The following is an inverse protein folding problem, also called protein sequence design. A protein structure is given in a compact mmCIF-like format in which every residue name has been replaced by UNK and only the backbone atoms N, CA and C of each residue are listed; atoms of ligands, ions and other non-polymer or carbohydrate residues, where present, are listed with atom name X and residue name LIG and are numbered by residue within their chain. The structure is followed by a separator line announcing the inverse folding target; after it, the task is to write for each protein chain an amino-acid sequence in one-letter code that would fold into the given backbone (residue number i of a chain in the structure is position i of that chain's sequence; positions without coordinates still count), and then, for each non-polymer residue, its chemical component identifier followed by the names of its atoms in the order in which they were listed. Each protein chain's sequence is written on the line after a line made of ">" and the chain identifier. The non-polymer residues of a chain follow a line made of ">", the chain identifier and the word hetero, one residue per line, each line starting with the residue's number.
data_IF_830914748671
#
_entry.id   IF_830914748671
#
_cell.length_a   1.000
_cell.length_b   1.000
_cell.length_c   1.000
_cell.angle_alpha   90.00
_cell.angle_beta   90.00
_cell.angle_gamma   90.00
#
_symmetry.space_group_name_H-M   'P 1'
#
loop_
_entity.id
_entity.type
_entity.pdbx_description
1 polymer ?
#
# COMPACT_ATOMS: atom_id res chain seq x y z
N UNK A 1 10.96 -6.90 -1.47
CA UNK A 1 9.29 -6.69 -0.94
C UNK A 1 8.99 -6.23 -1.60
N UNK A 2 7.58 -6.56 -1.83
CA UNK A 2 6.34 -5.86 -2.69
C UNK A 2 5.55 -4.88 -2.04
N UNK A 3 5.51 -3.68 -1.52
CA UNK A 3 4.54 -2.88 -1.02
C UNK A 3 3.31 -2.06 -1.77
N UNK A 4 2.22 -2.54 -1.24
CA UNK A 4 1.29 -2.19 -1.89
C UNK A 4 0.48 -0.94 -1.30
N UNK A 5 0.09 0.70 -1.44
CA UNK A 5 -0.01 1.70 -0.62
C UNK A 5 -1.42 2.10 -1.37
N UNK A 6 -2.08 2.49 -1.13
CA UNK A 6 -3.39 2.99 -1.14
C UNK A 6 -4.18 3.73 -0.10
N UNK A 7 -4.72 4.47 -0.81
CA UNK A 7 -5.07 5.91 0.26
C UNK A 7 -6.54 6.52 -0.17
N UNK A 8 -7.50 6.46 0.47
CA UNK A 8 -9.03 7.51 0.56
C UNK A 8 -8.18 8.94 0.04
N UNK A 9 -8.86 9.73 -0.64
CA UNK A 9 -8.55 11.11 -0.32
C UNK A 9 -8.19 11.56 0.49
N UNK A 10 -8.89 11.55 1.95
CA UNK A 10 -9.26 12.48 2.98
C UNK A 10 -7.52 12.23 3.73
N UNK A 11 -6.71 11.25 2.90
CA UNK A 11 -5.39 10.65 3.51
C UNK A 11 -4.05 10.67 3.09
N UNK A 12 -4.50 10.93 1.42
CA UNK A 12 -3.42 11.01 0.55
C UNK A 12 -1.89 12.11 1.04
N UNK A 13 -2.66 13.06 1.87
CA UNK A 13 -1.45 13.94 1.94
C UNK A 13 -1.20 13.17 3.45
N UNK A 14 -1.58 12.43 3.94
CA UNK A 14 -0.79 11.38 5.66
C UNK A 14 -0.09 10.34 4.87
N UNK A 15 -0.12 9.89 3.47
CA UNK A 15 0.20 8.98 3.04
C UNK A 15 1.87 10.20 1.96
N UNK A 16 1.76 10.99 1.72
CA UNK A 16 2.79 11.77 1.42
C UNK A 16 3.63 12.02 2.52
N UNK A 17 3.51 12.26 3.53
CA UNK A 17 4.16 12.63 4.63
C UNK A 17 4.52 11.38 5.08
N UNK A 18 3.93 10.22 5.63
CA UNK A 18 4.36 8.97 5.53
C UNK A 18 5.55 8.58 4.39
N UNK A 19 5.42 8.56 3.41
CA UNK A 19 6.68 8.01 2.58
C UNK A 19 7.40 8.91 2.28
N UNK A 20 7.57 10.31 2.87
CA UNK A 20 8.97 11.11 2.93
C UNK A 20 9.36 10.64 4.26
N UNK A 21 8.91 10.68 5.31
CA UNK A 21 9.49 10.36 6.68
C UNK A 21 10.45 8.67 6.62
N UNK A 22 9.81 7.75 5.42
CA UNK A 22 10.41 6.95 5.61
C UNK A 22 10.77 6.40 4.20
N UNK A 23 11.37 7.18 3.56
CA UNK A 23 11.67 7.09 2.08
C UNK A 23 13.07 6.29 1.79
N UNK A 24 13.74 6.48 2.60
CA UNK A 24 15.07 5.74 2.72
C UNK A 24 15.17 3.98 3.23
N UNK A 25 14.29 3.95 3.58
CA UNK A 25 13.52 2.18 3.93
C UNK A 25 12.78 1.99 2.68
N UNK A 26 11.83 2.60 2.06
CA UNK A 26 10.71 2.31 1.26
C UNK A 26 11.45 2.30 -0.32
N UNK A 27 12.64 3.19 -0.32
CA UNK A 27 13.42 3.27 -1.65
C UNK A 27 13.96 1.72 -2.05
N UNK A 28 14.17 0.82 -0.85
CA UNK A 28 14.93 -0.38 -1.34
C UNK A 28 13.51 -1.44 -1.19
N UNK A 29 12.90 -1.51 -1.58
CA UNK A 29 11.26 -2.29 -1.92
C UNK A 29 11.00 -1.63 -3.46
N UNK A 30 10.01 -2.43 -4.02
CA UNK A 30 9.17 -2.11 -4.96
C UNK A 30 7.77 -1.61 -4.54
N UNK A 31 7.35 -0.68 -4.81
CA UNK A 31 6.21 0.25 -4.22
C UNK A 31 5.26 0.20 -5.22
N UNK A 32 4.18 -0.06 -5.05
CA UNK A 32 3.00 -0.33 -5.84
C UNK A 32 1.75 0.62 -5.59
N UNK A 33 1.23 1.32 -6.13
CA UNK A 33 -0.22 2.18 -5.75
C UNK A 33 -1.14 2.23 -6.81
N UNK A 34 -2.40 2.48 -6.49
CA UNK A 34 -3.53 3.80 -7.35
C UNK A 34 -2.61 4.31 -8.21
N UNK A 35 -3.02 5.17 -9.29
CA UNK A 35 -2.67 6.12 -10.33
C UNK A 35 -2.93 7.38 -9.09
N UNK A 36 -3.52 7.89 -8.87
CA UNK A 36 -3.08 9.31 -8.32
C UNK A 36 -2.84 9.29 -7.26
N UNK A 37 -2.54 8.17 -6.02
CA UNK A 37 -1.55 8.22 -5.09
C UNK A 37 -0.06 7.82 -5.22
N UNK A 38 0.10 7.36 -6.28
CA UNK A 38 1.27 6.88 -6.77
C UNK A 38 1.60 7.74 -7.33
N UNK A 39 1.16 8.69 -8.62
CA UNK A 39 1.75 10.07 -8.51
C UNK A 39 1.92 11.78 -7.42
N UNK A 40 1.26 11.63 -6.52
CA UNK A 40 0.80 12.16 -5.54
C UNK A 40 2.73 11.73 -4.28
N UNK A 41 2.81 10.44 -4.50
CA UNK A 41 3.81 10.25 -3.42
C UNK A 41 5.55 10.69 -4.64
N UNK A 42 5.39 10.23 -5.88
CA UNK A 42 6.36 10.56 -6.65
C UNK A 42 6.95 12.21 -6.35
N UNK A 43 5.69 13.18 -6.49
CA UNK A 43 6.01 14.34 -6.49
C UNK A 43 6.72 14.97 -5.25
N UNK A 44 6.49 13.86 -4.25
CA UNK A 44 7.03 14.16 -2.86
C UNK A 44 8.57 13.78 -2.51
N UNK A 45 8.65 13.03 -3.62
CA UNK A 45 9.37 11.87 -2.56
C UNK A 45 10.49 11.24 -3.98
N UNK A 46 10.35 11.76 -5.19
CA UNK A 46 11.18 11.02 -6.32
C UNK A 46 11.00 9.38 -6.09
N UNK A 47 10.18 8.74 -5.35
CA UNK A 47 10.68 7.10 -5.40
C UNK A 47 9.75 6.82 -6.46
N UNK A 48 10.20 5.65 -7.27
CA UNK A 48 9.48 5.04 -8.20
C UNK A 48 8.67 4.19 -8.03
N UNK A 49 7.46 4.24 -8.58
CA UNK A 49 6.13 3.95 -7.65
C UNK A 49 5.18 3.05 -9.00
N UNK A 50 5.34 2.01 -8.42
CA UNK A 50 4.31 1.13 -10.16
C UNK A 50 3.11 1.78 -9.87
N UNK A 51 2.41 2.05 -10.89
CA UNK A 51 1.03 2.59 -10.88
C UNK A 51 0.20 1.21 -11.30
N UNK A 52 -0.67 1.34 -10.46
CA UNK A 52 -2.01 0.65 -11.28
C UNK A 52 -2.93 1.43 -11.92
N UNK A 53 -4.18 1.46 -12.55
CA UNK A 53 -5.25 2.14 -12.98
C UNK A 53 -5.84 3.28 -11.89
N UNK A 54 -6.50 4.47 -12.47
CA UNK A 54 -7.35 5.11 -11.19
C UNK A 54 -8.29 3.73 -10.27
N UNK A 55 -8.68 3.99 -9.39
CA UNK A 55 -10.02 3.05 -8.50
C UNK A 55 -10.69 2.81 -9.51
N UNK A 56 -11.45 3.80 -10.27
CA UNK A 56 -12.96 4.19 -11.02
C UNK A 56 -12.56 3.01 -12.37
N UNK A 57 -11.16 3.17 -12.28
CA UNK A 57 -10.80 2.50 -13.86
C UNK A 57 -10.41 1.11 -13.68
N UNK A 58 -10.22 0.23 -12.31
CA UNK A 58 -10.11 -0.98 -11.73
C UNK A 58 -8.62 -0.93 -10.71
N UNK A 59 -7.96 0.01 -10.17
CA UNK A 59 -6.61 -0.34 -10.33
C UNK A 59 -7.03 -1.03 -8.81
N UNK A 60 -7.68 -1.14 -7.80
CA UNK A 60 -8.23 -2.15 -6.65
C UNK A 60 -8.26 -3.08 -7.18
N UNK A 61 -8.97 -3.84 -8.61
CA UNK A 61 -8.97 -5.28 -8.46
C UNK A 61 -7.17 -5.55 -9.41
N UNK A 62 -6.47 -4.47 -9.82
CA UNK A 62 -5.33 -4.92 -10.11
C UNK A 62 -4.40 -5.05 -8.68
N UNK A 63 -4.57 -4.52 -7.71
CA UNK A 63 -4.13 -4.84 -6.57
C UNK A 63 -4.89 -6.22 -5.93
N UNK A 64 -5.67 -6.12 -6.41
CA UNK A 64 -6.51 -7.80 -5.50
C UNK A 64 -6.02 -8.71 -6.20
N UNK A 65 -5.90 -8.63 -7.63
CA UNK A 65 -5.27 -9.88 -8.40
C UNK A 65 -3.89 -9.86 -8.11
N UNK A 66 -3.03 -8.86 -7.69
CA UNK A 66 -1.68 -9.23 -7.35
C UNK A 66 -1.66 -9.88 -5.74
N UNK A 67 -2.59 -10.04 -5.01
CA UNK A 67 -2.25 -10.34 -3.83
C UNK A 67 -2.83 -11.74 -3.66
N UNK A 68 -4.16 -12.02 -4.63
CA UNK A 68 -4.03 -13.36 -4.95
C UNK A 68 -2.92 -14.05 -5.42
N UNK A 69 -2.03 -13.46 -6.41
CA UNK A 69 -1.05 -14.01 -6.91
C UNK A 69 0.17 -14.16 -5.93
N UNK A 70 0.02 -14.04 -4.70
CA UNK A 70 1.19 -13.58 -4.18
C UNK A 70 2.19 -12.74 -4.23
N UNK A 71 1.89 -11.67 -4.86
CA UNK A 71 2.61 -10.62 -5.01
C UNK A 71 3.39 -9.72 -3.96
N UNK A 72 2.50 -9.05 -3.41
CA UNK A 72 1.86 -8.46 -2.70
C UNK A 72 2.59 -8.68 -1.19
N UNK A 73 4.00 -8.33 -0.77
CA UNK A 73 3.99 -8.81 0.61
C UNK A 73 3.67 -7.77 1.72
N UNK A 74 3.03 -6.69 1.45
CA UNK A 74 2.40 -5.65 2.46
C UNK A 74 1.60 -4.76 2.07
N UNK A 75 0.44 -4.47 2.76
CA UNK A 75 0.00 -3.04 1.91
C UNK A 75 -0.64 -2.32 3.48
N UNK A 76 -0.32 -1.01 2.85
CA UNK A 76 -0.57 -0.05 3.67
C UNK A 76 -2.03 0.68 2.94
N UNK A 77 -2.99 0.63 3.89
CA UNK A 77 -4.53 0.95 3.24
C UNK A 77 -4.56 2.27 4.36
N UNK A 78 -4.42 3.76 3.99
CA UNK A 78 -5.05 4.22 5.07
C UNK A 78 -6.29 4.81 4.39
N UNK A 79 -7.13 4.41 5.23
CA UNK A 79 -8.67 4.46 5.15
C UNK A 79 -8.94 5.96 5.74
N UNK A 80 -10.29 6.64 5.86
CA UNK A 80 -11.03 7.52 6.36
C UNK A 80 -12.17 7.07 6.28
N UNK A 81 -12.13 6.91 7.90
CA UNK A 81 -13.42 5.81 8.09
C UNK A 81 -14.73 6.93 8.05
N UNK A 82 -14.65 8.59 8.06
CA UNK A 82 -15.84 9.66 8.38
C UNK A 82 -15.93 9.88 7.56
N UNK A 83 -15.06 9.89 5.90
CA UNK A 83 -15.32 10.38 4.96
C UNK A 83 -15.48 9.83 3.72
N UNK A 84 -15.48 8.66 3.35
CA UNK A 84 -15.31 7.48 2.45
C UNK A 84 -16.51 8.13 1.17
N UNK A 85 -16.08 8.06 0.26
CA UNK A 85 -16.45 8.52 -1.12
C UNK A 85 -16.84 7.56 -2.13
N UNK A 86 -18.08 6.96 -2.85
CA UNK A 86 -18.58 5.93 -3.63
C UNK A 86 -17.39 5.29 -4.40
N UNK A 87 -16.10 6.16 -5.05
CA UNK A 87 -15.51 5.58 -5.95
C UNK A 87 -13.92 5.41 -5.52
N UNK A 88 -14.04 5.64 -4.13
CA UNK A 88 -12.69 5.10 -3.28
C UNK A 88 -12.81 3.33 -3.15
N UNK A 89 -11.57 3.02 -2.67
CA UNK A 89 -11.83 1.72 -2.93
C UNK A 89 -12.22 1.05 -1.53
N UNK A 90 -12.63 -0.35 -1.75
CA UNK A 90 -13.29 -1.08 -0.42
C UNK A 90 -11.91 -2.03 0.15
N UNK A 91 -12.28 -1.11 1.63
CA UNK A 91 -10.93 -1.75 2.19
C UNK A 91 -11.68 -3.36 2.67
N UNK A 92 -12.36 -3.49 2.61
CA UNK A 92 -13.10 -5.15 3.03
C UNK A 92 -12.74 -6.12 1.84
N UNK A 93 -12.58 -5.85 1.13
CA UNK A 93 -12.40 -6.98 -0.24
C UNK A 93 -10.47 -7.08 -0.18
N UNK A 94 -10.01 -5.94 -0.07
CA UNK A 94 -8.48 -6.06 0.63
C UNK A 94 -7.88 -6.23 1.53
N UNK A 95 -8.65 -6.28 2.51
CA UNK A 95 -8.44 -6.87 3.80
C UNK A 95 -9.16 -8.52 3.62
N UNK A 96 -10.00 -9.13 3.31
CA UNK A 96 -10.08 -9.88 3.14
C UNK A 96 -9.09 -10.84 2.25
N UNK A 97 -8.58 -10.62 1.22
CA UNK A 97 -7.31 -10.66 0.32
C UNK A 97 -6.33 -10.88 1.48
N UNK A 98 -5.86 -10.09 2.52
CA UNK A 98 -4.93 -9.93 2.73
C UNK A 98 -4.91 -11.15 3.92
N UNK A 99 -5.81 -11.17 4.51
CA UNK A 99 -6.60 -11.96 5.81
C UNK A 99 -6.21 -13.97 4.83
N UNK A 100 -6.74 -13.81 3.63
CA UNK A 100 -6.28 -15.10 2.84
C UNK A 100 -5.13 -15.50 2.95
N UNK A 101 -4.61 -14.53 2.46
CA UNK A 101 -3.06 -15.02 2.27
C UNK A 101 -1.18 -14.71 3.04
N UNK A 102 -1.83 -14.25 4.44
CA UNK A 102 -1.51 -13.78 5.44
C UNK A 102 -0.56 -12.58 5.12
N UNK A 103 -1.19 -11.70 4.55
CA UNK A 103 -0.54 -10.38 3.88
C UNK A 103 -0.48 -9.46 5.61
N UNK A 104 0.24 -8.83 5.87
CA UNK A 104 0.39 -7.04 6.97
C UNK A 104 -0.44 -6.60 6.46
N UNK A 105 -1.35 -5.73 7.01
CA UNK A 105 -1.90 -4.91 6.32
C UNK A 105 -2.09 -3.54 7.71
N UNK A 106 -1.92 -2.30 7.18
CA UNK A 106 -2.13 -1.49 8.32
C UNK A 106 -2.86 -0.18 7.27
N UNK A 107 -4.35 -0.01 8.51
CA UNK A 107 -5.16 0.94 7.82
C UNK A 107 -4.51 2.26 8.79
N UNK A 108 -3.57 2.54 9.03
CA UNK A 108 -3.69 4.10 10.19
C UNK A 108 -2.28 4.29 9.87
N UNK A 109 -1.97 5.56 10.45
CA UNK A 109 -0.55 6.04 10.86
C UNK A 109 0.26 5.06 11.36
N UNK A 110 0.25 4.81 12.45
CA UNK A 110 0.70 4.25 13.39
C UNK A 110 0.83 2.53 13.13
N UNK A 111 0.11 1.99 12.83
CA UNK A 111 0.30 0.37 12.05
C UNK A 111 1.31 0.73 11.03
N UNK A 112 0.93 1.83 9.82
CA UNK A 112 1.98 1.54 9.22
C UNK A 112 3.54 2.05 9.29
N UNK A 113 3.32 2.95 10.31
CA UNK A 113 4.70 2.83 10.87
C UNK A 113 5.64 1.66 11.12
N UNK A 114 4.79 0.97 11.88
CA UNK A 114 5.35 -0.52 12.94
C UNK A 114 5.50 -1.40 11.59
N UNK A 115 4.77 -1.36 10.50
CA UNK A 115 4.84 -2.09 9.45
C UNK A 115 6.33 -2.19 8.84
N UNK A 116 6.72 -0.77 8.13
CA UNK A 116 7.65 -0.31 7.61
C UNK A 116 8.57 -0.70 8.56
N UNK A 117 8.59 -0.82 9.95
CA UNK A 117 10.23 -0.61 10.43
C UNK A 117 10.44 -2.48 10.55
N UNK A 118 9.81 -2.74 10.54
CA UNK A 118 9.33 -4.46 10.88
C UNK A 118 9.89 -5.14 9.16
N UNK A 119 9.53 -4.22 8.11
CA UNK A 119 10.21 -4.59 7.18
C UNK A 119 11.58 -4.15 6.29
N UNK A 120 12.02 -3.29 7.13
CA UNK A 120 13.30 -2.78 7.34
C UNK A 120 14.22 -4.01 8.53
N UNK A 121 13.67 -4.53 9.08
CA UNK A 121 14.71 -5.03 10.27
C UNK A 121 14.29 -6.77 9.30
N UNK A 122 14.01 -7.32 8.39
CA UNK A 122 13.28 -8.14 7.00
C UNK A 122 12.52 -8.96 8.13
N UNK A 123 11.51 -9.03 8.50
CA UNK A 123 10.49 -9.42 10.00
C UNK A 123 9.82 -10.14 7.98
N UNK A 124 9.90 -9.75 7.29
CA UNK A 124 8.89 -10.45 6.27
C UNK A 124 9.68 -11.10 5.03
N UNK A 125 10.89 -11.29 5.21
CA UNK A 125 11.62 -11.89 4.14
C UNK A 125 11.27 -13.44 4.09
N UNK A 126 10.78 -14.15 5.26
CA UNK A 126 10.00 -15.45 4.99
C UNK A 126 9.48 -15.86 4.38
N UNK A 127 8.88 -14.64 3.59
CA UNK A 127 7.79 -14.97 2.55
C UNK A 127 8.80 -15.30 1.07
N UNK A 128 9.67 -14.89 1.22
CA UNK A 128 9.94 -14.91 -0.41
C UNK A 128 10.39 -16.69 -1.22
N UNK A 129 10.06 -17.57 0.87
CA UNK A 129 10.23 -19.03 0.39
C UNK A 129 8.73 -19.56 -0.44
N UNK A 130 7.97 -18.68 -0.28
CA UNK A 130 6.59 -19.18 -0.35
C UNK A 130 6.33 -18.51 -1.61
N UNK A 131 6.98 -17.92 -2.35
CA UNK A 131 6.61 -17.21 -3.75
C UNK A 131 6.96 -17.81 -4.67
#
# INVERSE_FOLDING_TARGET
>A
MNVGLIAHDGKKKLMQNLCIAYRGILNRHELFATATTGRLIEEVTNLTIHKYLACPLGGEQQLGSQIEHNLIDMVIFLRDPQNQKMHEPDLFNVMRLCDIHNIPLATNLASAELLIKALDHGDLEWREMYR
#
